data_IF_961829643110
#
_entry.id   IF_961829643110
#
_cell.length_a   1.000
_cell.length_b   1.000
_cell.length_c   1.000
_cell.angle_alpha   90.00
_cell.angle_beta   90.00
_cell.angle_gamma   90.00
#
_symmetry.space_group_name_H-M   'P 1'
#
loop_
_entity.id
_entity.type
_entity.pdbx_description
1 polymer ?
#
# COMPACT_ATOMS: atom_id res chain seq x y z
N UNK A 1 -11.17 10.21 12.01
CA UNK A 1 -12.56 10.25 11.07
C UNK A 1 -11.28 11.42 9.68
N UNK A 2 -11.33 10.22 8.75
CA UNK A 2 -10.30 10.61 7.17
C UNK A 2 -10.77 12.02 6.85
N UNK A 3 -10.29 13.16 7.17
CA UNK A 3 -10.65 14.66 5.90
C UNK A 3 -10.84 14.26 4.50
N UNK A 4 -12.23 13.81 4.42
CA UNK A 4 -12.39 13.59 2.50
C UNK A 4 -12.12 14.87 1.71
N UNK A 5 -12.79 15.84 2.46
CA UNK A 5 -12.40 17.28 1.62
C UNK A 5 -11.07 17.84 1.38
N UNK A 6 -10.54 17.60 2.39
CA UNK A 6 -9.03 17.94 2.38
C UNK A 6 -8.03 16.92 0.65
N UNK A 7 -8.61 15.71 1.05
CA UNK A 7 -8.21 14.89 0.16
C UNK A 7 -8.98 14.40 -1.27
N UNK A 8 -10.07 15.19 -1.30
CA UNK A 8 -10.65 15.65 -3.15
C UNK A 8 -9.97 16.87 -3.35
N UNK A 9 -8.93 17.66 -2.58
CA UNK A 9 -8.31 18.54 -3.48
C UNK A 9 -6.43 17.84 -3.99
N UNK A 10 -6.46 16.65 -3.13
CA UNK A 10 -4.70 16.69 -3.50
C UNK A 10 -5.06 15.76 -4.88
N UNK A 11 -3.10 15.50 -5.42
CA UNK A 11 -3.33 15.01 -6.50
C UNK A 11 -3.66 13.32 -6.00
N UNK A 12 -3.57 12.56 -7.29
CA UNK A 12 -4.65 11.18 -7.29
C UNK A 12 -2.90 10.61 -6.73
N UNK A 13 -1.76 10.76 -6.76
CA UNK A 13 -1.03 9.73 -6.31
C UNK A 13 -0.94 10.36 -4.77
N UNK A 14 -0.57 11.54 -3.94
CA UNK A 14 -0.79 12.03 -3.13
C UNK A 14 -2.11 11.10 -2.31
N UNK A 15 -2.91 11.14 -2.79
CA UNK A 15 -4.36 10.77 -2.15
C UNK A 15 -4.09 9.34 -2.15
N UNK A 16 -3.96 8.27 -3.16
CA UNK A 16 -3.54 6.74 -2.92
C UNK A 16 -2.56 6.88 -1.93
N UNK A 17 -1.39 7.15 -1.66
CA UNK A 17 -0.41 6.97 -0.90
C UNK A 17 -1.06 7.53 0.51
N UNK A 18 -1.96 8.26 0.95
CA UNK A 18 -2.51 8.58 2.12
C UNK A 18 -3.59 7.43 2.52
N UNK A 19 -4.26 6.79 1.13
CA UNK A 19 -5.16 6.26 1.59
C UNK A 19 -4.49 4.62 1.93
N UNK A 20 -3.29 4.73 1.11
CA UNK A 20 -3.00 3.13 1.74
C UNK A 20 -2.32 3.29 3.11
N UNK A 21 -1.59 4.69 3.32
CA UNK A 21 -1.14 4.77 4.90
C UNK A 21 -2.19 4.62 5.80
N UNK A 22 -3.21 4.98 5.74
CA UNK A 22 -4.52 4.70 6.52
C UNK A 22 -5.27 3.43 6.69
N UNK A 23 -5.11 3.16 5.62
CA UNK A 23 -5.72 0.85 5.53
C UNK A 23 -4.19 0.70 6.45
N UNK A 24 -3.19 0.76 6.24
CA UNK A 24 -1.25 0.28 6.84
C UNK A 24 -1.82 0.43 8.38
N UNK A 25 -2.08 1.81 9.03
CA UNK A 25 -2.17 2.28 10.13
C UNK A 25 -3.73 1.69 11.13
N UNK A 26 -4.82 1.24 10.54
CA UNK A 26 -5.93 0.11 10.69
C UNK A 26 -5.54 -0.97 11.08
N UNK A 27 -4.46 -1.44 9.94
CA UNK A 27 -4.01 -3.10 10.27
C UNK A 27 -3.38 -3.10 11.28
N UNK A 28 -2.39 -2.15 11.74
CA UNK A 28 -1.65 -2.14 12.84
C UNK A 28 -0.31 -2.39 11.84
N UNK A 29 -0.04 -1.95 10.66
CA UNK A 29 1.13 -2.32 9.61
C UNK A 29 1.51 -0.56 9.72
N UNK A 30 2.90 -0.62 9.56
CA UNK A 30 3.73 0.66 9.24
C UNK A 30 3.57 0.32 7.90
N UNK A 31 3.15 1.91 7.28
CA UNK A 31 3.78 1.66 5.45
C UNK A 31 4.90 1.53 5.00
N UNK A 32 6.29 1.87 6.01
CA UNK A 32 7.42 1.66 5.33
C UNK A 32 7.66 0.05 5.33
N UNK A 33 7.10 -0.52 6.38
CA UNK A 33 7.11 -1.90 6.27
C UNK A 33 6.20 -2.86 5.66
N UNK A 34 5.09 -2.01 4.93
CA UNK A 34 4.12 -2.64 3.89
C UNK A 34 5.27 -2.69 2.37
N UNK A 35 6.14 -1.50 2.54
CA UNK A 35 6.71 -0.97 1.11
C UNK A 35 8.15 -2.31 1.20
N UNK A 36 8.90 -2.52 2.37
CA UNK A 36 9.92 -2.95 2.66
C UNK A 36 9.90 -4.35 2.43
N UNK A 37 8.31 -4.56 2.51
CA UNK A 37 7.66 -6.16 1.84
C UNK A 37 7.90 -6.22 0.49
N UNK A 38 7.07 -5.67 -0.12
CA UNK A 38 7.06 -5.78 -1.50
C UNK A 38 8.69 -5.17 -2.40
N UNK A 39 9.13 -4.47 -1.23
CA UNK A 39 10.66 -4.40 -2.08
C UNK A 39 12.02 -5.77 -2.07
N UNK A 40 11.60 -6.16 -0.63
CA UNK A 40 11.94 -7.59 0.01
C UNK A 40 12.51 -8.51 -1.11
N UNK A 41 10.69 -8.34 -1.42
CA UNK A 41 9.84 -9.83 -2.53
C UNK A 41 10.91 -9.53 -3.61
N UNK A 42 10.54 -8.14 -4.59
CA UNK A 42 11.47 -7.87 -5.86
C UNK A 42 13.13 -8.17 -5.74
N UNK A 43 14.12 -8.07 -4.87
CA UNK A 43 15.05 -8.31 -4.65
C UNK A 43 15.53 -9.75 -4.40
N UNK A 44 14.70 -10.93 -3.76
CA UNK A 44 14.43 -12.20 -3.82
C UNK A 44 14.33 -12.66 -5.07
N UNK A 45 13.36 -12.10 -5.99
CA UNK A 45 13.30 -12.45 -7.64
C UNK A 45 13.60 -11.61 -8.11
N UNK A 46 14.79 -11.05 -8.75
CA UNK A 46 15.61 -10.07 -9.23
C UNK A 46 14.82 -9.53 -10.52
N UNK A 47 13.83 -8.82 -9.94
CA UNK A 47 12.54 -7.63 -10.79
C UNK A 47 13.28 -6.38 -10.85
N UNK A 48 12.41 -5.78 -11.95
CA UNK A 48 12.29 -4.30 -12.02
C UNK A 48 11.56 -3.73 -11.22
N UNK A 49 11.94 -2.94 -10.19
CA UNK A 49 11.15 -2.56 -8.86
C UNK A 49 10.53 -1.10 -9.59
N UNK A 50 9.47 -0.59 -9.48
CA UNK A 50 8.36 0.17 -9.82
C UNK A 50 6.91 -0.13 -8.81
N UNK A 51 6.61 0.27 -7.67
CA UNK A 51 5.72 -0.11 -6.93
C UNK A 51 4.22 -0.17 -7.68
N UNK A 52 4.06 0.01 -8.76
CA UNK A 52 2.70 0.15 -9.88
C UNK A 52 3.15 -0.98 -10.49
N UNK A 53 4.70 -1.34 -10.98
CA UNK A 53 4.97 -2.04 -11.88
C UNK A 53 5.76 -3.51 -11.45
N UNK A 54 5.33 -3.63 -10.22
CA UNK A 54 6.04 -4.54 -9.44
C UNK A 54 5.86 -5.90 -10.26
N UNK A 55 6.61 -7.35 -10.31
CA UNK A 55 7.13 -8.35 -10.94
C UNK A 55 6.84 -9.28 -10.44
N UNK A 56 5.55 -9.32 -9.71
CA UNK A 56 5.02 -10.51 -8.77
C UNK A 56 4.50 -11.78 -9.64
N UNK A 57 4.42 -12.95 -9.00
CA UNK A 57 4.31 -14.33 -9.85
C UNK A 57 3.32 -15.17 -8.91
N UNK A 58 2.07 -16.34 -9.55
CA UNK A 58 1.74 -17.19 -9.00
C UNK A 58 0.22 -16.12 -8.22
N UNK A 59 -0.14 -16.59 -7.35
CA UNK A 59 -1.10 -15.90 -6.35
C UNK A 59 -0.77 -14.65 -5.45
N UNK A 60 0.30 -14.58 -5.66
CA UNK A 60 1.12 -12.62 -4.78
C UNK A 60 0.60 -12.02 -6.32
N UNK A 61 0.80 -12.24 -7.55
CA UNK A 61 0.44 -11.44 -8.64
C UNK A 61 -0.72 -11.15 -8.58
N UNK A 62 -1.82 -12.01 -8.36
CA UNK A 62 -2.98 -11.93 -8.85
C UNK A 62 -3.34 -10.97 -7.45
N UNK A 63 -3.08 -11.23 -6.15
CA UNK A 63 -3.51 -10.21 -5.10
C UNK A 63 -3.02 -9.10 -4.92
N UNK A 64 -1.13 -8.89 -5.37
CA UNK A 64 -0.94 -7.55 -5.83
C UNK A 64 -1.74 -6.89 -6.70
N UNK A 65 -2.21 -7.59 -8.49
CA UNK A 65 -2.70 -7.06 -8.87
C UNK A 65 -4.36 -6.45 -8.83
N UNK A 66 -5.06 -7.08 -8.06
CA UNK A 66 -6.26 -6.79 -7.55
C UNK A 66 -6.57 -5.54 -6.52
N UNK A 67 -5.69 -5.49 -5.61
CA UNK A 67 -5.38 -4.40 -4.53
C UNK A 67 -4.70 -3.15 -5.34
N UNK A 68 -4.08 -3.53 -6.60
CA UNK A 68 -3.28 -2.37 -7.52
C UNK A 68 -4.40 -2.04 -8.45
N UNK A 69 -4.84 -2.33 -8.84
CA UNK A 69 -6.49 -2.27 -9.51
C UNK A 69 -7.33 -1.43 -9.25
N UNK A 70 -7.65 -2.03 -7.93
CA UNK A 70 -8.99 -1.87 -6.84
C UNK A 70 -8.55 -0.10 -6.58
N UNK A 71 -7.30 0.16 -5.53
CA UNK A 71 -6.60 1.39 -5.24
C UNK A 71 -6.54 2.49 -6.72
N UNK A 72 -5.89 2.14 -7.23
CA UNK A 72 -6.23 2.80 -8.99
C UNK A 72 -7.68 3.54 -8.93
N UNK A 73 -8.29 2.72 -9.04
CA UNK A 73 -9.94 3.15 -9.44
C UNK A 73 -10.23 3.66 -8.01
N UNK A 74 -10.19 3.03 -6.91
CA UNK A 74 -10.73 4.12 -5.95
C UNK A 74 -10.17 5.61 -5.68
N UNK A 75 -8.75 5.74 -5.83
CA UNK A 75 -7.88 6.76 -5.80
C UNK A 75 -8.51 7.83 -6.97
N UNK A 76 -8.70 6.96 -8.25
CA UNK A 76 -9.33 8.25 -9.16
C UNK A 76 -11.17 8.39 -9.15
N UNK A 77 -11.56 7.88 -8.54
CA UNK A 77 -12.99 7.90 -8.56
C UNK A 77 -13.24 8.45 -7.33
N UNK A 78 -12.57 8.82 -6.08
CA UNK A 78 -12.56 9.12 -4.80
C UNK A 78 -13.05 10.88 -4.81
N UNK A 79 -13.17 11.35 -5.80
CA UNK A 79 -13.66 13.02 -5.87
C UNK A 79 -15.46 12.88 -6.03
N UNK A 80 -15.66 11.95 -6.68
CA UNK A 80 -17.20 11.46 -6.98
C UNK A 80 -17.98 10.75 -5.62
N UNK A 81 -17.03 10.52 -5.17
CA UNK A 81 -17.23 9.35 -3.82
C UNK A 81 -17.99 10.65 -2.29
N UNK A 82 -19.25 9.62 -2.16
CA UNK A 82 -20.10 10.00 -0.79
C UNK A 82 -19.51 9.19 0.21
N UNK A 83 -19.65 9.62 1.50
CA UNK A 83 -18.77 9.09 2.77
C UNK A 83 -19.19 7.54 2.77
N UNK A 84 -20.22 7.43 2.58
CA UNK A 84 -20.67 5.93 2.25
C UNK A 84 -19.82 4.76 1.44
N UNK A 85 -19.84 5.36 -0.04
CA UNK A 85 -18.57 4.74 -0.95
C UNK A 85 -17.47 4.87 -0.51
N UNK A 86 -17.04 5.69 0.62
CA UNK A 86 -15.67 6.02 1.04
C UNK A 86 -15.63 4.95 1.78
N UNK A 87 -16.32 4.81 2.91
CA UNK A 87 -16.16 3.95 3.90
C UNK A 87 -16.30 2.25 3.29
N UNK A 88 -17.19 1.99 2.28
CA UNK A 88 -17.24 0.57 1.95
C UNK A 88 -15.62 0.35 1.11
N UNK A 89 -15.45 1.39 0.24
CA UNK A 89 -14.04 0.91 0.03
C UNK A 89 -12.71 1.02 0.49
N UNK A 90 -12.75 1.76 1.64
CA UNK A 90 -11.83 1.47 2.85
C UNK A 90 -11.45 0.11 3.28
N UNK A 91 -13.62 -0.60 3.69
CA UNK A 91 -13.12 -1.57 4.39
C UNK A 91 -12.76 -2.65 3.02
N UNK A 92 -13.20 -2.82 2.02
CA UNK A 92 -12.86 -3.46 0.92
C UNK A 92 -11.43 -3.82 0.21
N UNK A 93 -10.39 -2.03 0.56
CA UNK A 93 -8.97 -2.12 0.42
C UNK A 93 -8.44 -2.68 1.37
N UNK A 94 -8.98 -2.80 2.71
CA UNK A 94 -8.80 -3.00 4.10
C UNK A 94 -8.22 -5.18 3.64
N UNK A 95 -9.16 -5.44 3.40
CA UNK A 95 -9.12 -6.87 3.33
C UNK A 95 -8.28 -7.60 1.77
N UNK A 96 -8.16 -6.45 1.30
CA UNK A 96 -7.10 -6.77 -0.48
C UNK A 96 -5.90 -6.57 0.59
N UNK A 97 -6.08 -5.51 1.47
CA UNK A 97 -4.33 -5.59 1.70
C UNK A 97 -4.09 -6.03 2.31
N UNK A 98 -4.63 -6.45 3.99
CA UNK A 98 -4.55 -7.28 4.23
C UNK A 98 -3.83 -8.96 3.84
N UNK A 99 -5.03 -9.43 3.12
CA UNK A 99 -4.37 -10.63 2.65
C UNK A 99 -3.15 -10.50 1.77
N UNK A 100 -2.93 -9.81 1.40
CA UNK A 100 -1.53 -9.39 0.06
C UNK A 100 -0.74 -9.22 0.99
N UNK A 101 -0.40 -8.71 2.41
CA UNK A 101 0.80 -8.58 3.39
C UNK A 101 0.69 -9.95 4.02
N UNK A 102 -0.10 -10.85 4.33
CA UNK A 102 -0.11 -12.17 4.76
C UNK A 102 0.59 -13.12 3.81
N UNK A 103 0.10 -12.82 2.79
CA UNK A 103 0.71 -13.48 1.82
C UNK A 103 2.26 -13.26 1.38
N UNK A 104 2.63 -12.56 1.37
CA UNK A 104 4.26 -11.46 1.17
C UNK A 104 4.70 -12.22 2.41
N UNK A 105 4.32 -12.02 3.81
CA UNK A 105 4.93 -12.43 4.91
C UNK A 105 4.85 -14.12 4.97
N UNK A 106 4.21 -15.18 4.30
CA UNK A 106 4.24 -15.85 4.13
C UNK A 106 5.63 -16.60 3.29
N UNK A 107 5.32 -16.21 2.26
CA UNK A 107 6.10 -16.46 0.92
C UNK A 107 7.66 -16.22 1.29
N UNK A 108 7.92 -15.28 1.89
CA UNK A 108 9.49 -14.79 2.61
C UNK A 108 9.95 -15.24 3.96
N UNK A 109 8.90 -15.85 4.46
CA UNK A 109 9.04 -16.78 6.09
C UNK A 109 9.44 -15.38 6.98
N UNK A 110 8.65 -14.55 6.96
CA UNK A 110 8.69 -13.26 7.92
C UNK A 110 8.06 -13.32 8.80
N UNK A 111 8.47 -13.25 10.22
CA UNK A 111 6.99 -12.76 11.49
C UNK A 111 7.46 -11.27 11.72
N UNK A 112 6.27 -10.67 11.77
CA UNK A 112 6.14 -9.00 12.00
C UNK A 112 5.96 -8.81 13.14
N UNK A 113 6.19 -9.42 14.03
CA UNK A 113 6.81 -8.88 15.08
C UNK A 113 8.16 -9.18 15.73
N UNK A 114 9.45 -9.70 14.80
CA UNK A 114 10.45 -10.13 14.96
C UNK A 114 11.36 -9.22 13.78
N UNK A 115 10.96 -9.39 12.63
CA UNK A 115 11.54 -9.23 11.67
C UNK A 115 11.50 -7.42 11.32
N UNK A 116 10.29 -6.74 12.01
CA UNK A 116 9.58 -5.32 11.19
C UNK A 116 10.95 -4.71 10.73
N UNK A 117 11.51 -4.61 12.08
CA UNK A 117 12.72 -3.70 11.75
C UNK A 117 13.73 -3.74 10.33
N UNK A 118 14.34 -4.98 10.47
CA UNK A 118 14.66 -5.50 9.40
C UNK A 118 14.14 -5.36 7.74
N UNK A 119 12.84 -5.91 8.13
CA UNK A 119 11.96 -5.55 6.58
C UNK A 119 12.11 -4.07 6.12
N UNK A 120 11.79 -3.08 6.96
CA UNK A 120 11.69 -1.75 6.64
C UNK A 120 13.33 -1.25 6.14
N UNK A 121 13.95 -1.59 6.28
CA UNK A 121 15.00 -1.77 5.65
C UNK A 121 15.46 -2.13 4.34
N UNK A 122 14.67 -2.53 3.41
CA UNK A 122 14.49 -3.03 2.28
C UNK A 122 13.53 -1.74 1.38
N UNK A 123 13.27 -1.02 2.05
CA UNK A 123 12.61 0.31 1.31
C UNK A 123 13.63 1.22 0.91
N UNK A 124 13.43 1.44 -0.69
CA UNK A 124 14.56 2.22 -1.51
C UNK A 124 14.40 3.85 -0.57
N UNK A 125 15.00 4.52 -0.97
CA UNK A 125 15.24 6.28 -0.75
C UNK A 125 14.15 6.60 -1.68
N UNK A 126 13.83 6.17 -3.09
CA UNK A 126 13.22 6.83 -3.54
C UNK A 126 11.10 6.29 -3.20
N UNK A 127 11.41 5.27 -2.52
CA UNK A 127 9.92 5.05 -1.77
C UNK A 127 9.97 5.64 -0.79
N UNK A 128 10.65 6.54 0.04
CA UNK A 128 10.42 6.98 1.12
C UNK A 128 10.47 8.41 0.71
N UNK A 129 11.15 9.16 0.26
CA UNK A 129 10.74 10.43 -0.71
C UNK A 129 9.19 10.58 -1.06
N UNK A 130 9.18 9.75 -2.19
CA UNK A 130 7.69 9.23 -2.40
C UNK A 130 6.60 9.44 -1.36
N UNK A 131 6.73 8.20 -0.64
CA UNK A 131 5.80 8.28 0.77
C UNK A 131 6.03 9.89 1.86
N UNK A 132 7.17 9.98 1.81
CA UNK A 132 7.33 11.78 3.18
C UNK A 132 6.18 12.79 1.82
N UNK A 133 6.64 12.97 0.70
CA UNK A 133 6.28 14.26 -0.53
C UNK A 133 4.74 13.78 -0.35
N UNK A 134 4.38 12.87 -0.46
CA UNK A 134 3.09 12.30 -0.43
C UNK A 134 2.09 12.75 0.66
N UNK A 135 2.65 12.52 1.55
CA UNK A 135 1.78 12.72 3.20
C UNK A 135 2.72 14.08 3.53
N UNK A 136 3.03 14.97 3.34
CA UNK A 136 3.49 16.33 3.74
C UNK A 136 2.25 17.40 3.20
N UNK A 137 1.93 17.61 3.58
CA UNK A 137 0.55 18.55 3.72
C UNK A 137 -0.89 17.91 3.76
N UNK A 138 -1.05 17.01 4.08
CA UNK A 138 -2.23 16.08 4.51
C UNK A 138 -2.45 16.24 5.62
#
# INVERSE_FOLDING_TARGET
MLEIEKLKKVSAMSRRMFLINNICSELGVDIYYLFGLLNMYNVKNRGRWFWQKATFTGVLKDDFDKFNSFMDRFSGQFKAYDQQKVDAALEQSQNLLQKLIIDLETSMFIDRQVDSSSVKMYVDDNIKSLISQSLKGL
#
